data_IF_506282153751
#
_entry.id   IF_506282153751
#
_cell.length_a   1.000
_cell.length_b   1.000
_cell.length_c   1.000
_cell.angle_alpha   90.00
_cell.angle_beta   90.00
_cell.angle_gamma   90.00
#
_symmetry.space_group_name_H-M   'P 1'
#
loop_
_entity.id
_entity.type
_entity.pdbx_description
1 polymer ?
#
# COMPACT_ATOMS: atom_id res chain seq x y z
N UNK A 1 -4.61 11.52 29.24
CA UNK A 1 -4.97 10.77 28.16
C UNK A 1 -6.00 11.73 26.91
N UNK A 2 -5.07 13.22 27.21
CA UNK A 2 -6.00 13.59 26.31
C UNK A 2 -4.97 14.65 25.83
N UNK A 3 -3.40 14.39 25.34
CA UNK A 3 -2.26 15.78 25.24
C UNK A 3 -2.86 15.86 23.65
N UNK A 4 -3.25 17.32 23.01
CA UNK A 4 -3.14 17.88 22.00
C UNK A 4 -1.83 17.86 20.93
N UNK A 5 -0.73 17.80 21.85
CA UNK A 5 0.52 17.25 20.98
C UNK A 5 0.66 15.99 20.15
N UNK A 6 -0.03 14.95 21.16
CA UNK A 6 -0.42 13.26 21.13
C UNK A 6 -0.64 12.93 19.12
N UNK A 7 -2.06 14.02 19.67
CA UNK A 7 -2.55 13.97 18.61
C UNK A 7 -1.98 14.59 17.13
N UNK A 8 -1.72 15.82 17.44
CA UNK A 8 -0.95 16.59 16.11
C UNK A 8 0.06 15.88 15.51
N UNK A 9 0.76 15.28 16.86
CA UNK A 9 2.12 14.79 16.18
C UNK A 9 1.56 13.43 15.20
N UNK A 10 1.14 12.66 15.43
CA UNK A 10 0.24 11.63 14.71
C UNK A 10 -0.64 12.19 13.62
N UNK A 11 -0.77 13.39 13.00
CA UNK A 11 -1.39 13.21 12.04
C UNK A 11 -0.39 13.55 11.27
N UNK A 12 0.55 15.03 12.18
CA UNK A 12 2.36 15.10 11.34
C UNK A 12 3.05 14.45 10.85
N UNK A 13 3.19 13.13 11.20
CA UNK A 13 3.71 11.94 11.08
C UNK A 13 3.01 11.19 9.63
N UNK A 14 1.93 11.45 9.80
CA UNK A 14 1.08 10.66 8.86
C UNK A 14 0.82 11.42 7.84
N UNK A 15 1.01 12.55 7.66
CA UNK A 15 1.20 13.80 7.02
C UNK A 15 2.23 13.90 5.71
N UNK A 16 3.40 13.45 6.93
CA UNK A 16 4.49 13.51 6.27
C UNK A 16 5.18 11.93 5.52
N UNK A 17 4.39 10.90 5.95
CA UNK A 17 4.27 9.68 4.83
C UNK A 17 3.24 10.05 3.91
N UNK A 18 2.32 10.47 4.10
CA UNK A 18 1.76 10.53 2.58
C UNK A 18 3.01 11.09 1.67
N UNK A 19 3.31 12.49 2.19
CA UNK A 19 4.61 13.44 1.28
C UNK A 19 5.54 12.39 0.86
N UNK A 20 6.13 11.65 1.76
CA UNK A 20 7.38 10.63 1.59
C UNK A 20 6.75 9.78 0.19
N UNK A 21 5.53 9.20 0.51
CA UNK A 21 4.95 8.05 -0.85
C UNK A 21 4.13 8.92 -1.66
N UNK A 22 4.18 10.48 -1.95
CA UNK A 22 3.49 10.88 -2.98
C UNK A 22 4.07 10.63 -3.97
N UNK A 23 5.38 11.09 -4.51
CA UNK A 23 6.19 10.58 -5.65
C UNK A 23 5.54 9.41 -6.37
N UNK A 24 5.64 8.47 -5.43
CA UNK A 24 5.48 6.86 -5.75
C UNK A 24 3.73 6.89 -6.18
N UNK A 25 2.94 7.21 -5.34
CA UNK A 25 1.76 7.59 -5.47
C UNK A 25 1.00 7.89 -6.99
N UNK A 26 1.52 9.01 -6.75
CA UNK A 26 1.61 10.22 -8.22
C UNK A 26 2.03 9.77 -9.18
N UNK A 27 3.35 8.96 -9.28
CA UNK A 27 3.64 8.14 -10.93
C UNK A 27 2.43 7.03 -10.91
N UNK A 28 2.39 6.37 -9.78
CA UNK A 28 1.13 5.14 -10.29
C UNK A 28 -0.21 5.81 -10.76
N UNK A 29 -0.99 6.97 -9.94
CA UNK A 29 -2.00 7.47 -10.94
C UNK A 29 -1.69 7.74 -12.07
N UNK A 30 -0.46 8.96 -12.61
CA UNK A 30 0.12 9.10 -13.44
C UNK A 30 -0.21 8.02 -14.62
N UNK A 31 0.42 7.16 -14.00
CA UNK A 31 0.76 5.47 -15.09
C UNK A 31 -0.73 5.20 -15.45
N UNK A 32 -1.89 5.01 -14.58
CA UNK A 32 -3.33 4.92 -14.76
C UNK A 32 -3.86 6.03 -15.42
N UNK A 33 -3.85 7.17 -15.62
CA UNK A 33 -4.57 7.62 -16.15
C UNK A 33 -4.17 8.22 -17.48
N UNK A 34 -2.60 7.39 -17.83
CA UNK A 34 -2.40 7.65 -19.03
C UNK A 34 -2.61 6.16 -19.80
N UNK A 35 -2.67 5.34 -19.24
CA UNK A 35 -3.67 3.74 -19.49
C UNK A 35 -4.90 3.88 -19.73
N UNK A 36 -5.77 4.78 -19.10
CA UNK A 36 -6.83 4.96 -19.31
C UNK A 36 -7.01 6.03 -20.60
N UNK A 37 -6.69 6.90 -20.61
CA UNK A 37 -6.65 7.74 -21.49
C UNK A 37 -6.45 7.12 -23.00
N UNK A 38 -5.45 6.23 -22.98
CA UNK A 38 -4.83 5.39 -24.35
C UNK A 38 -6.21 4.23 -24.55
N UNK A 39 -6.81 3.71 -23.29
CA UNK A 39 -8.12 2.98 -23.50
C UNK A 39 -8.87 3.35 -24.17
N UNK A 40 -9.18 4.56 -23.52
CA UNK A 40 -10.38 5.71 -24.58
C UNK A 40 -10.51 5.90 -25.63
N UNK A 41 -8.67 6.89 -26.33
CA UNK A 41 -8.15 6.60 -27.35
C UNK A 41 -8.54 4.72 -28.62
N UNK A 42 -7.90 4.41 -27.88
CA UNK A 42 -7.93 2.88 -28.40
C UNK A 42 -9.67 1.92 -28.42
N UNK A 43 -10.02 2.80 -27.76
CA UNK A 43 -11.53 2.63 -28.19
C UNK A 43 -12.25 2.90 -29.28
N UNK A 44 -11.74 4.19 -29.23
CA UNK A 44 -12.80 5.34 -30.47
C UNK A 44 -11.91 4.49 -31.79
N UNK A 45 -10.82 4.16 -31.74
CA UNK A 45 -10.23 3.42 -33.20
C UNK A 45 -10.45 2.10 -33.27
N UNK A 46 -10.64 1.23 -32.20
CA UNK A 46 -11.10 -0.08 -31.85
C UNK A 46 -12.66 -0.09 -32.90
N UNK A 47 -13.49 0.79 -32.65
CA UNK A 47 -14.72 0.96 -33.77
C UNK A 47 -14.43 0.39 -35.24
N UNK A 48 -12.81 0.34 -35.84
CA UNK A 48 -11.89 0.59 -36.78
C UNK A 48 -11.26 -0.80 -37.28
N UNK A 49 -11.11 -0.66 -36.11
CA UNK A 49 -9.62 -2.05 -36.53
C UNK A 49 -9.81 -3.12 -34.87
N UNK A 50 -9.55 -4.04 -34.81
CA UNK A 50 -9.83 -5.19 -33.83
C UNK A 50 -8.58 -5.63 -33.62
N UNK A 51 -8.31 -5.80 -32.65
CA UNK A 51 -6.78 -6.26 -31.47
C UNK A 51 -5.48 -5.56 -30.80
N UNK A 52 -6.19 -4.88 -29.96
CA UNK A 52 -5.52 -4.71 -29.07
C UNK A 52 -5.99 -4.45 -27.53
N UNK A 53 -6.66 -5.71 -26.91
CA UNK A 53 -7.50 -5.67 -25.93
C UNK A 53 -6.42 -5.17 -24.68
N UNK A 54 -6.61 -3.87 -23.88
CA UNK A 54 -5.89 -3.59 -22.93
C UNK A 54 -6.53 -4.09 -21.65
N UNK A 55 -5.44 -4.62 -21.12
CA UNK A 55 -5.24 -5.52 -19.56
C UNK A 55 -5.88 -4.24 -18.51
N UNK A 56 -7.55 -4.73 -18.72
CA UNK A 56 -8.40 -4.20 -17.34
C UNK A 56 -7.95 -4.71 -16.53
N UNK A 57 -6.90 -5.93 -15.70
CA UNK A 57 -6.48 -6.77 -14.66
C UNK A 57 -5.94 -5.33 -14.03
N UNK A 58 -4.49 -5.56 -15.26
CA UNK A 58 -3.07 -4.21 -14.96
C UNK A 58 -3.90 -3.07 -14.23
N UNK A 59 -4.57 -2.34 -15.23
CA UNK A 59 -5.31 -1.08 -14.49
C UNK A 59 -5.67 -0.91 -13.24
N UNK A 60 -6.19 -1.79 -13.05
CA UNK A 60 -7.39 -2.02 -11.50
C UNK A 60 -6.34 -1.93 -10.60
N UNK A 61 -4.99 -2.56 -10.99
CA UNK A 61 -3.71 -2.90 -9.92
C UNK A 61 -3.07 -1.49 -9.65
N UNK A 62 -2.85 -0.78 -11.00
CA UNK A 62 -2.35 0.61 -10.83
C UNK A 62 -2.91 1.30 -9.86
N UNK A 63 -4.69 1.89 -9.78
CA UNK A 63 -5.35 2.43 -8.91
C UNK A 63 -5.10 1.71 -7.66
N UNK A 64 -5.48 0.25 -7.20
CA UNK A 64 -5.64 -0.11 -5.75
C UNK A 64 -4.72 0.17 -5.11
N UNK A 65 -2.96 -0.26 -5.81
CA UNK A 65 -1.95 -0.21 -5.21
C UNK A 65 -1.83 1.32 -4.00
N UNK A 66 -1.80 2.52 -5.02
CA UNK A 66 -1.88 3.64 -4.18
C UNK A 66 -2.92 3.73 -2.64
N UNK A 67 -4.02 3.37 -3.27
CA UNK A 67 -5.38 3.24 -2.39
C UNK A 67 -5.35 2.43 -1.15
N UNK A 68 -4.48 1.14 -1.26
CA UNK A 68 -4.39 0.23 -0.43
C UNK A 68 -2.92 0.42 0.83
N UNK A 69 -2.06 1.20 -0.29
CA UNK A 69 -1.17 1.92 0.66
C UNK A 69 -1.22 2.86 1.46
N UNK A 70 -1.83 3.77 0.66
CA UNK A 70 -2.68 4.91 2.19
C UNK A 70 -3.12 4.48 3.12
N UNK A 71 -4.40 3.93 2.77
CA UNK A 71 -4.79 3.16 4.03
C UNK A 71 -3.89 2.15 4.85
N UNK A 72 -3.05 1.50 4.46
CA UNK A 72 -1.80 0.90 5.59
C UNK A 72 -1.44 1.83 6.36
N UNK A 73 -0.98 3.29 5.67
CA UNK A 73 -0.26 4.25 6.54
C UNK A 73 -1.59 4.92 7.05
N UNK A 74 -2.74 4.63 7.08
CA UNK A 74 -3.53 5.58 8.39
C UNK A 74 -3.78 4.65 9.37
N UNK A 75 -3.46 3.20 8.95
CA UNK A 75 -3.68 2.20 10.29
C UNK A 75 -2.40 2.35 11.37
N UNK A 76 -1.51 2.38 10.75
CA UNK A 76 0.39 2.98 11.54
C UNK A 76 0.27 4.05 12.03
N UNK A 77 -0.77 5.01 11.54
CA UNK A 77 -0.76 6.18 12.30
C UNK A 77 -2.31 6.47 13.14
N UNK A 78 -2.90 5.32 13.38
CA UNK A 78 -4.02 5.05 13.77
C UNK A 78 -4.20 5.39 15.50
N UNK A 79 -4.20 6.19 16.28
CA UNK A 79 -4.22 5.85 17.61
C UNK A 79 -4.51 4.78 18.55
N UNK A 80 -5.79 4.12 17.92
CA UNK A 80 -6.37 3.08 18.57
C UNK A 80 -6.51 1.94 17.39
N UNK A 81 -6.02 0.80 17.36
CA UNK A 81 -6.23 -0.13 16.69
C UNK A 81 -7.38 -1.37 17.10
N UNK A 82 -8.56 -1.46 16.78
CA UNK A 82 -10.10 -1.73 16.74
C UNK A 82 -9.91 -2.99 15.81
N UNK A 83 -10.27 -3.97 16.56
CA UNK A 83 -10.77 -5.59 15.70
C UNK A 83 -11.28 -5.14 14.35
N UNK A 84 -12.23 -3.79 14.40
CA UNK A 84 -12.90 -3.32 13.35
C UNK A 84 -12.06 -3.05 11.85
N UNK A 85 -11.06 -2.79 12.22
CA UNK A 85 -9.92 -2.19 11.52
C UNK A 85 -9.06 -2.84 10.82
N UNK A 86 -8.72 -4.04 11.77
CA UNK A 86 -8.29 -5.33 10.96
C UNK A 86 -8.70 -6.24 10.17
N UNK A 87 -10.14 -6.19 10.19
CA UNK A 87 -10.86 -6.98 8.87
C UNK A 87 -10.99 -6.01 7.85
N UNK A 88 -10.79 -4.91 7.73
CA UNK A 88 -10.72 -4.29 6.16
C UNK A 88 -9.42 -4.40 6.08
N UNK A 89 -8.29 -4.21 6.84
CA UNK A 89 -7.17 -4.35 6.29
C UNK A 89 -6.44 -5.89 5.89
N UNK A 90 -6.53 -6.54 6.63
CA UNK A 90 -6.19 -7.70 6.02
C UNK A 90 -6.35 -8.21 5.31
N UNK A 91 -7.37 -8.14 4.74
CA UNK A 91 -7.30 -8.82 3.10
C UNK A 91 -6.49 -7.27 1.91
N UNK A 92 -6.17 -6.42 2.56
CA UNK A 92 -5.33 -5.79 1.69
C UNK A 92 -3.14 -5.94 1.93
N UNK A 93 -3.26 -6.67 2.54
CA UNK A 93 -2.21 -7.12 3.60
C UNK A 93 -1.37 -8.15 2.10
N UNK A 94 -2.30 -9.17 1.53
CA UNK A 94 -1.35 -9.94 1.06
C UNK A 94 -1.27 -9.19 -0.30
N UNK A 95 -2.51 -8.43 -0.79
CA UNK A 95 -2.15 -7.92 -1.93
C UNK A 95 -0.76 -6.69 -2.24
N UNK A 96 -0.39 -6.44 -0.53
CA UNK A 96 0.92 -5.31 -0.72
C UNK A 96 2.23 -5.72 -0.92
N UNK A 97 1.94 -7.07 -0.01
CA UNK A 97 3.00 -8.07 0.03
C UNK A 97 3.39 -8.80 -1.03
N UNK A 98 2.70 -8.96 -1.90
CA UNK A 98 2.85 -9.66 -3.38
C UNK A 98 3.31 -8.52 -4.24
N UNK A 99 2.95 -7.32 -4.17
CA UNK A 99 3.31 -6.04 -4.86
C UNK A 99 5.05 -5.61 -4.60
N UNK A 100 5.65 -6.49 -3.91
CA UNK A 100 6.83 -6.61 -3.04
C UNK A 100 8.12 -7.52 -3.41
N UNK A 101 8.82 -7.24 -3.70
CA UNK A 101 10.23 -8.63 -4.09
C UNK A 101 10.74 -9.30 -3.59
N UNK A 102 9.87 -9.49 -2.41
CA UNK A 102 9.96 -10.24 -0.77
C UNK A 102 10.19 -11.23 -1.44
N UNK A 103 10.98 -12.35 -0.23
CA UNK A 103 10.85 -13.94 -1.19
C UNK A 103 9.37 -14.55 -0.43
N UNK A 104 8.74 -15.71 -0.59
CA UNK A 104 7.31 -16.23 -0.52
C UNK A 104 7.42 -16.30 1.25
N UNK A 105 8.25 -17.10 1.68
CA UNK A 105 8.65 -16.90 3.36
C UNK A 105 8.88 -15.73 4.12
N UNK A 106 8.89 -15.26 3.58
CA UNK A 106 9.03 -13.60 4.40
C UNK A 106 7.83 -13.00 4.41
N UNK A 107 7.21 -12.95 3.24
CA UNK A 107 5.41 -12.48 3.44
C UNK A 107 4.87 -13.68 4.16
N UNK A 108 4.45 -14.51 4.34
CA UNK A 108 3.98 -15.47 4.85
C UNK A 108 4.36 -15.40 6.19
N UNK A 109 5.43 -15.53 6.65
CA UNK A 109 6.11 -14.57 8.34
C UNK A 109 5.57 -13.49 9.01
N UNK A 110 5.84 -12.20 7.88
CA UNK A 110 4.92 -11.13 8.32
C UNK A 110 3.45 -11.25 8.54
N UNK A 111 2.58 -11.90 7.53
CA UNK A 111 1.11 -12.22 7.33
C UNK A 111 0.91 -13.07 9.23
N UNK A 112 1.98 -13.81 9.25
CA UNK A 112 1.22 -14.52 10.66
C UNK A 112 1.99 -14.35 11.91
N UNK A 113 2.69 -13.05 11.34
CA UNK A 113 3.37 -12.24 12.75
C UNK A 113 2.35 -10.97 13.20
N UNK A 114 1.72 -10.78 11.69
CA UNK A 114 0.71 -9.40 12.05
C UNK A 114 -1.00 -10.61 12.76
N UNK A 115 -1.31 -11.73 11.95
CA UNK A 115 -2.21 -12.27 12.54
C UNK A 115 -1.73 -12.99 14.28
N UNK A 116 -0.86 -13.41 14.44
CA UNK A 116 -0.31 -14.27 15.97
C UNK A 116 -0.83 -12.49 17.07
N UNK A 117 -0.06 -11.16 16.75
CA UNK A 117 -0.30 -10.26 17.55
C UNK A 117 -2.17 -9.76 17.24
N UNK A 118 -2.94 -10.04 16.61
CA UNK A 118 -3.96 -9.49 17.00
C UNK A 118 -4.80 -10.63 17.17
N UNK A 119 -4.08 -11.76 17.59
CA UNK A 119 -4.94 -13.12 18.45
C UNK A 119 -4.45 -13.05 19.88
N UNK A 120 -3.75 -12.25 20.18
CA UNK A 120 -2.91 -12.26 21.80
C UNK A 120 -3.72 -11.67 22.26
N UNK A 121 -5.34 -11.62 22.94
CA UNK A 121 -5.57 -10.72 23.70
C UNK A 121 -5.58 -11.32 25.46
N UNK A 122 -5.57 -10.38 26.02
CA UNK A 122 -5.03 -8.73 25.95
C UNK A 122 -4.09 -8.67 24.96
N UNK A 123 -4.08 -7.22 24.49
CA UNK A 123 -2.41 -6.99 23.93
C UNK A 123 -1.58 -6.64 24.70
N UNK A 124 -0.50 -7.09 24.84
CA UNK A 124 1.03 -7.16 25.17
C UNK A 124 1.95 -5.78 24.77
N UNK A 125 2.60 -5.33 25.27
CA UNK A 125 3.70 -4.45 24.96
C UNK A 125 4.73 -5.10 23.55
N UNK A 126 4.77 -6.41 23.62
CA UNK A 126 5.41 -7.36 23.16
C UNK A 126 4.47 -7.68 21.89
N UNK A 127 3.31 -7.84 21.94
CA UNK A 127 2.80 -8.09 20.66
C UNK A 127 2.24 -6.44 19.78
N UNK A 128 1.88 -5.70 20.34
CA UNK A 128 1.63 -4.41 19.80
C UNK A 128 3.28 -3.70 19.38
N UNK A 129 4.42 -3.87 19.54
CA UNK A 129 5.75 -3.68 19.02
C UNK A 129 5.66 -4.68 17.96
N UNK A 130 5.67 -6.21 17.77
CA UNK A 130 5.60 -6.83 16.73
C UNK A 130 4.73 -5.86 15.62
N UNK A 131 3.80 -5.94 15.92
CA UNK A 131 2.47 -5.21 15.01
C UNK A 131 3.03 -4.14 14.50
N UNK A 132 3.91 -3.35 15.08
CA UNK A 132 4.61 -1.79 14.52
C UNK A 132 5.21 -2.08 13.54
N UNK A 133 6.18 -3.05 14.07
CA UNK A 133 7.25 -3.17 13.35
C UNK A 133 7.32 -3.66 12.11
N UNK A 134 6.43 -5.08 11.84
CA UNK A 134 5.89 -5.98 11.15
C UNK A 134 5.08 -4.63 9.74
N UNK A 135 4.21 -3.97 10.13
CA UNK A 135 3.95 -2.74 9.58
C UNK A 135 5.06 -1.63 8.75
N UNK A 136 5.73 -1.66 9.61
CA UNK A 136 7.15 -0.49 8.87
C UNK A 136 7.75 -1.53 8.50
N UNK A 137 8.39 -2.69 8.44
CA UNK A 137 9.21 -3.38 7.58
C UNK A 137 8.39 -3.87 6.15
N UNK A 138 6.55 -3.78 5.87
CA UNK A 138 6.43 -3.78 4.97
C UNK A 138 6.24 -2.46 3.99
N UNK A 139 5.93 -1.15 4.92
CA UNK A 139 5.99 -0.45 4.17
C UNK A 139 7.59 0.44 3.51
N UNK A 140 8.36 -0.31 4.41
CA UNK A 140 9.93 -0.15 4.03
C UNK A 140 10.17 -0.67 2.73
N UNK A 141 9.97 -2.14 2.68
CA UNK A 141 9.93 -2.51 1.19
C UNK A 141 9.09 -2.39 0.71
N UNK A 142 7.91 -2.04 0.10
CA UNK A 142 7.10 -0.87 -0.27
C UNK A 142 7.90 0.16 -1.11
N UNK A 143 8.30 0.79 -0.34
CA UNK A 143 8.84 2.13 -0.95
C UNK A 143 10.20 1.77 -1.11
N UNK A 144 10.99 0.62 -1.01
CA UNK A 144 12.44 0.58 -1.65
C UNK A 144 12.26 -0.32 -2.89
N UNK A 145 11.44 -0.99 -3.68
CA UNK A 145 11.08 -1.74 -4.36
C UNK A 145 10.33 -0.97 -5.35
N UNK A 146 9.41 -0.21 -4.91
CA UNK A 146 8.82 1.07 -5.77
C UNK A 146 9.99 2.24 -6.08
N UNK A 147 10.69 2.79 -5.47
CA UNK A 147 11.92 2.91 -5.56
C UNK A 147 13.27 3.07 -6.69
N UNK A 148 13.29 1.60 -6.65
CA UNK A 148 13.87 0.87 -7.59
C UNK A 148 13.26 0.76 -8.79
N UNK A 149 12.01 0.48 -8.93
CA UNK A 149 11.01 0.44 -10.17
C UNK A 149 11.10 2.13 -11.09
N UNK A 150 11.11 2.90 -9.95
CA UNK A 150 10.85 4.36 -10.74
C UNK A 150 12.89 4.28 -11.35
N UNK A 151 13.50 4.27 -10.49
CA UNK A 151 15.02 4.75 -10.92
C UNK A 151 15.09 3.82 -12.48
N UNK A 152 15.01 2.39 -12.81
CA UNK A 152 15.12 1.82 -13.58
C UNK A 152 14.02 2.42 -14.77
N UNK A 153 12.73 3.17 -14.43
CA UNK A 153 12.03 3.84 -16.01
C UNK A 153 12.68 5.16 -16.65
N UNK A 154 13.79 5.57 -15.73
CA UNK A 154 14.36 7.06 -15.69
C UNK A 154 15.53 6.20 -16.53
N UNK A 155 16.79 5.98 -16.63
CA UNK A 155 17.31 5.23 -17.30
C UNK A 155 17.41 4.17 -18.89
N UNK A 156 15.96 4.49 -19.18
CA UNK A 156 15.87 3.83 -20.04
C UNK A 156 15.24 5.23 -20.74
#
# INVERSE_FOLDING_TARGET
FIHPIFHGALFAGHIFALWLYFDICNTFLRSYSRLKYLEEEISQDMKKNATTKVDMNSLSQLFVFPMFLANLIGVVFSRSLHYQFYVWYYHTLPYLLWCTDLTVTSRLMLLGLIELSWNTYPSTIISSAILHISHIVILFNVYKTNAARLKSKKCL
#
